data_IF_986806837218
#
_entry.id   IF_986806837218
#
_cell.length_a   1.000
_cell.length_b   1.000
_cell.length_c   1.000
_cell.angle_alpha   90.00
_cell.angle_beta   90.00
_cell.angle_gamma   90.00
#
_symmetry.space_group_name_H-M   'P 1'
#
loop_
_entity.id
_entity.type
_entity.pdbx_description
1 polymer ?
#
# COMPACT_ATOMS: atom_id res chain seq x y z
N UNK A 1 -9.18 -5.88 -22.57
CA UNK A 1 -9.08 -6.04 -21.14
C UNK A 1 -7.87 -6.78 -20.80
N UNK A 2 -7.30 -6.20 -19.84
CA UNK A 2 -5.69 -6.77 -18.92
C UNK A 2 -5.79 -7.39 -17.41
N UNK A 3 -5.00 -7.69 -17.16
CA UNK A 3 -4.75 -7.84 -15.45
C UNK A 3 -3.28 -7.29 -15.05
N UNK A 4 -3.23 -6.75 -13.68
CA UNK A 4 -2.28 -5.94 -13.86
C UNK A 4 -2.11 -7.38 -11.98
N UNK A 5 -0.52 -7.92 -12.38
CA UNK A 5 -0.46 -8.47 -11.11
C UNK A 5 0.66 -7.70 -10.66
N UNK A 6 0.42 -8.11 -9.11
CA UNK A 6 2.12 -7.24 -8.55
C UNK A 6 2.84 -8.46 -8.51
N UNK A 7 4.20 -7.93 -8.91
CA UNK A 7 4.98 -8.90 -8.26
C UNK A 7 5.56 -8.69 -7.07
N UNK A 8 5.11 -9.71 -6.39
CA UNK A 8 5.53 -9.42 -5.09
C UNK A 8 7.31 -9.39 -4.14
N UNK A 9 8.12 -10.01 -5.27
CA UNK A 9 9.32 -10.23 -4.93
C UNK A 9 10.17 -8.47 -5.35
N UNK A 10 9.50 -8.02 -6.04
CA UNK A 10 10.15 -6.68 -6.56
C UNK A 10 9.02 -5.84 -6.29
N UNK A 11 8.10 -6.02 -5.42
CA UNK A 11 7.27 -4.84 -4.44
C UNK A 11 7.76 -4.89 -2.91
N UNK A 12 7.51 -3.09 -2.57
CA UNK A 12 7.80 -3.08 -1.28
C UNK A 12 6.18 -2.08 -0.68
N UNK A 13 5.77 -2.39 0.12
CA UNK A 13 4.78 -1.74 1.10
C UNK A 13 5.09 -0.82 2.03
N UNK A 14 5.61 0.42 2.23
CA UNK A 14 6.36 0.50 3.10
C UNK A 14 5.64 1.45 3.86
N UNK A 15 6.02 2.45 5.00
CA UNK A 15 5.89 3.34 5.44
C UNK A 15 6.48 3.85 6.81
N UNK A 16 6.55 5.03 7.20
CA UNK A 16 7.32 6.18 7.70
C UNK A 16 6.87 6.78 8.72
N UNK A 17 7.43 6.86 10.28
CA UNK A 17 6.86 7.34 11.41
C UNK A 17 8.09 8.09 11.97
N UNK A 18 7.87 9.35 12.88
CA UNK A 18 8.86 9.91 13.27
C UNK A 18 8.63 9.23 14.82
N UNK A 19 10.04 9.31 15.63
CA UNK A 19 9.94 8.54 16.63
C UNK A 19 10.68 10.08 17.61
N UNK A 20 9.76 10.33 18.38
CA UNK A 20 10.53 11.31 19.57
C UNK A 20 10.63 12.92 18.43
N UNK A 21 9.84 12.98 17.17
CA UNK A 21 10.18 14.15 16.28
C UNK A 21 11.52 14.27 16.04
N UNK A 22 12.80 12.88 15.84
CA UNK A 22 14.11 13.14 16.25
C UNK A 22 14.11 12.16 15.10
N UNK A 23 14.02 11.02 15.04
CA UNK A 23 14.08 10.56 13.71
C UNK A 23 13.10 9.74 12.96
N UNK A 24 13.45 9.27 11.88
CA UNK A 24 12.28 8.47 11.50
C UNK A 24 12.50 6.75 11.77
N UNK A 25 11.36 6.46 11.67
CA UNK A 25 11.48 5.08 11.74
C UNK A 25 10.65 4.12 10.52
N UNK A 26 11.16 3.60 9.59
CA UNK A 26 11.09 2.81 8.50
C UNK A 26 10.36 1.54 8.64
N UNK A 27 9.28 0.79 8.17
CA UNK A 27 8.83 -0.12 8.17
C UNK A 27 7.87 -0.75 6.86
N UNK A 28 7.96 -1.91 6.90
CA UNK A 28 6.94 -2.21 5.78
C UNK A 28 6.52 -3.56 6.08
N UNK A 29 5.29 -3.83 5.44
CA UNK A 29 4.94 -5.32 5.42
C UNK A 29 5.37 -6.36 3.77
N UNK A 30 5.48 -7.51 4.44
CA UNK A 30 6.27 -8.77 3.70
C UNK A 30 5.14 -9.52 3.16
N UNK A 31 3.68 -9.48 3.86
CA UNK A 31 2.82 -9.89 2.91
C UNK A 31 1.64 -9.44 2.48
N UNK A 32 1.13 -9.41 1.51
CA UNK A 32 0.28 -8.89 0.65
C UNK A 32 -0.33 -9.68 -0.52
N UNK A 33 -1.35 -9.44 -1.32
CA UNK A 33 -2.16 -9.51 -2.51
C UNK A 33 -2.91 -8.49 -3.02
N UNK A 34 -2.71 -8.40 -4.52
CA UNK A 34 -3.61 -7.56 -5.25
C UNK A 34 -4.03 -8.04 -6.99
N UNK A 35 -5.04 -7.48 -6.90
CA UNK A 35 -5.72 -8.24 -8.14
C UNK A 35 -6.21 -7.04 -8.52
N UNK A 36 -5.69 -6.89 -9.74
CA UNK A 36 -6.07 -5.11 -10.92
C UNK A 36 -6.64 -6.00 -11.86
N UNK A 37 -7.84 -4.99 -12.75
CA UNK A 37 -7.82 -5.25 -14.20
C UNK A 37 -8.36 -4.23 -14.83
N UNK A 38 -8.15 -4.02 -16.09
CA UNK A 38 -8.60 -2.97 -16.97
C UNK A 38 -8.36 -2.40 -17.94
N UNK A 39 -8.76 -1.46 -18.94
CA UNK A 39 -8.33 -1.51 -20.15
C UNK A 39 -6.74 -1.28 -20.45
N UNK A 40 -6.18 -1.63 -20.96
CA UNK A 40 -4.84 -1.64 -21.43
C UNK A 40 -4.09 -0.21 -21.59
N UNK A 41 -4.93 0.09 -22.30
CA UNK A 41 -4.83 1.52 -22.85
C UNK A 41 -5.70 2.78 -21.80
N UNK A 42 -6.11 2.40 -21.10
CA UNK A 42 -7.20 3.69 -20.43
C UNK A 42 -6.57 3.38 -19.10
N UNK A 43 -6.15 3.76 -17.72
CA UNK A 43 -5.31 3.72 -16.03
C UNK A 43 -6.88 4.01 -15.71
N UNK A 44 -7.64 5.01 -16.47
CA UNK A 44 -8.53 5.08 -15.39
C UNK A 44 -9.60 4.69 -15.29
N UNK A 45 -10.23 3.76 -16.00
CA UNK A 45 -10.93 2.66 -16.12
C UNK A 45 -10.13 1.30 -14.60
N UNK A 46 -9.05 0.92 -14.83
CA UNK A 46 -8.25 0.10 -13.81
C UNK A 46 -9.19 0.04 -12.82
N UNK A 47 -10.18 -0.72 -11.79
CA UNK A 47 -10.70 -1.36 -10.83
C UNK A 47 -9.61 -2.34 -10.08
N UNK A 48 -9.51 -2.61 -8.58
CA UNK A 48 -9.15 -3.72 -8.11
C UNK A 48 -8.94 -3.05 -6.41
N UNK A 49 -8.37 -4.04 -5.87
CA UNK A 49 -7.95 -4.24 -4.62
C UNK A 49 -6.62 -4.58 -4.23
N UNK A 50 -6.40 -4.00 -3.00
CA UNK A 50 -5.06 -4.81 -2.64
C UNK A 50 -5.28 -5.58 -0.77
N UNK A 51 -4.81 -6.45 -0.43
CA UNK A 51 -5.07 -7.20 0.72
C UNK A 51 -3.65 -7.37 1.40
N UNK A 52 -3.48 -6.56 2.86
CA UNK A 52 -2.56 -6.67 3.11
C UNK A 52 -1.95 -7.39 4.27
N UNK A 53 -1.27 -8.21 4.97
CA UNK A 53 -0.98 -9.26 6.09
C UNK A 53 -0.82 -8.39 7.00
N UNK A 54 -1.28 -8.27 7.92
CA UNK A 54 -0.78 -7.07 9.28
C UNK A 54 0.12 -7.87 10.01
N UNK A 55 -0.09 -9.00 10.17
CA UNK A 55 0.76 -9.95 10.88
C UNK A 55 2.11 -9.72 10.68
N UNK A 56 2.31 -9.59 9.25
CA UNK A 56 3.62 -9.20 8.11
C UNK A 56 4.24 -7.88 8.56
N UNK A 57 3.91 -7.02 9.83
CA UNK A 57 4.47 -5.80 9.66
C UNK A 57 6.09 -6.28 9.94
N UNK A 58 7.46 -5.34 9.69
CA UNK A 58 8.56 -5.18 9.98
C UNK A 58 9.23 -4.05 10.03
N UNK A 59 9.06 -3.97 10.83
CA UNK A 59 10.43 -2.44 11.62
C UNK A 59 11.98 -2.98 11.70
N UNK A 60 12.11 -4.10 11.68
CA UNK A 60 13.53 -4.54 11.95
C UNK A 60 13.86 -4.75 13.43
N UNK A 61 12.87 -4.30 14.33
CA UNK A 61 13.16 -4.69 15.47
C UNK A 61 11.43 -5.59 16.22
N UNK A 62 12.06 -7.06 16.52
CA UNK A 62 11.04 -7.63 16.76
C UNK A 62 9.54 -7.21 17.86
N UNK A 63 10.52 -6.59 19.11
CA UNK A 63 9.58 -5.70 20.26
C UNK A 63 8.82 -5.22 20.11
N UNK A 64 9.03 -4.15 18.61
CA UNK A 64 8.19 -3.29 18.33
C UNK A 64 7.20 -3.63 17.40
N UNK A 65 7.37 -5.03 16.62
CA UNK A 65 6.69 -5.65 15.45
C UNK A 65 5.71 -5.84 16.35
N UNK A 66 6.11 -6.59 17.79
CA UNK A 66 4.87 -7.10 18.24
C UNK A 66 4.08 -6.53 19.26
N UNK A 67 4.34 -4.82 19.53
CA UNK A 67 3.84 -4.08 20.36
C UNK A 67 2.64 -3.82 19.23
N UNK A 68 3.54 -3.81 17.56
CA UNK A 68 2.44 -3.30 16.70
C UNK A 68 1.12 -4.02 16.50
N UNK A 69 1.23 -5.38 16.40
CA UNK A 69 0.25 -6.45 16.32
C UNK A 69 -0.29 -6.23 17.59
N UNK A 70 -0.21 -5.63 18.12
CA UNK A 70 -0.87 -5.80 19.51
C UNK A 70 -2.21 -5.26 19.69
N UNK A 71 -3.18 -5.21 20.69
CA UNK A 71 -4.03 -4.17 20.62
C UNK A 71 -4.27 -2.59 21.08
N UNK A 72 -2.46 -2.47 21.00
CA UNK A 72 -2.53 -1.17 20.99
C UNK A 72 -2.45 -0.57 19.72
N UNK A 73 -2.28 -1.44 18.83
CA UNK A 73 -2.00 -0.89 17.29
C UNK A 73 -2.84 -1.41 16.28
N UNK A 74 -2.50 -2.72 15.77
CA UNK A 74 -2.98 -3.05 14.52
C UNK A 74 -3.90 -3.78 15.38
N UNK A 75 -4.32 -4.91 16.48
CA UNK A 75 -4.81 -5.87 16.90
C UNK A 75 -4.99 -6.63 16.28
N UNK A 76 -3.79 -7.46 15.48
CA UNK A 76 -3.75 -8.30 14.02
C UNK A 76 -4.44 -9.28 14.53
N UNK A 77 -4.20 -10.01 15.44
CA UNK A 77 -5.50 -11.62 15.74
C UNK A 77 -7.13 -11.13 15.12
N UNK A 78 -7.79 -10.15 15.62
CA UNK A 78 -9.00 -9.63 15.32
C UNK A 78 -9.33 -9.02 14.19
N UNK A 79 -8.07 -8.59 13.34
CA UNK A 79 -7.99 -7.33 12.48
C UNK A 79 -7.09 -8.20 11.58
N UNK A 80 -6.63 -9.08 10.66
CA UNK A 80 -6.03 -9.71 10.19
C UNK A 80 -5.22 -8.82 8.81
N UNK A 81 -6.09 -7.99 8.26
CA UNK A 81 -5.95 -7.77 6.90
C UNK A 81 -5.89 -5.74 6.73
N UNK A 82 -5.16 -5.19 6.37
CA UNK A 82 -5.09 -4.08 5.54
C UNK A 82 -6.14 -4.21 4.69
N UNK A 83 -7.19 -3.49 4.38
CA UNK A 83 -7.27 -3.31 2.63
C UNK A 83 -7.38 -2.00 2.19
N UNK A 84 -7.14 -2.33 0.58
CA UNK A 84 -7.03 -0.49 -0.16
C UNK A 84 -6.92 -1.14 -0.82
N UNK A 85 -9.12 -0.59 -1.55
CA UNK A 85 -10.31 -0.18 -2.66
C UNK A 85 -9.95 1.03 -3.47
N UNK A 86 -9.09 0.25 -4.63
CA UNK A 86 -8.91 1.57 -5.73
C UNK A 86 -10.64 2.09 -6.03
N UNK A 87 -10.86 3.51 -5.98
CA UNK A 87 -12.17 3.73 -6.32
C UNK A 87 -12.11 4.90 -7.94
N UNK A 88 -10.79 5.46 -7.60
CA UNK A 88 -10.49 6.25 -9.27
C UNK A 88 -8.88 6.44 -9.41
N UNK A 89 -8.37 6.59 -10.42
CA UNK A 89 -7.21 6.89 -11.14
C UNK A 89 -7.20 8.14 -11.82
N UNK A 90 -6.25 9.60 -11.74
CA UNK A 90 -6.71 10.82 -12.36
C UNK A 90 -5.17 11.06 -12.58
N UNK A 91 -5.23 11.12 -13.97
CA UNK A 91 -3.93 11.80 -14.97
C UNK A 91 -4.07 12.81 -13.94
N UNK A 92 -2.89 13.39 -13.84
CA UNK A 92 -2.06 14.90 -13.46
C UNK A 92 -1.11 15.28 -14.78
N UNK A 93 -0.22 13.96 -15.90
CA UNK A 93 0.30 14.52 -16.79
C UNK A 93 0.38 12.86 -17.32
N UNK A 94 1.71 12.63 -18.33
CA UNK A 94 1.84 11.27 -18.91
C UNK A 94 2.34 10.59 -18.45
N UNK A 95 2.91 10.51 -16.85
CA UNK A 95 3.73 9.89 -16.06
C UNK A 95 3.20 9.96 -14.55
N UNK A 96 2.22 10.94 -13.97
CA UNK A 96 1.88 10.91 -13.05
C UNK A 96 0.32 11.00 -12.79
N UNK A 97 -0.32 10.13 -11.67
CA UNK A 97 -1.15 9.89 -11.22
C UNK A 97 -1.73 10.25 -10.00
N UNK A 98 -2.73 10.23 -9.89
CA UNK A 98 -3.72 10.80 -8.37
C UNK A 98 -3.90 9.46 -8.48
N UNK A 99 -3.82 8.22 -7.36
CA UNK A 99 -4.68 6.80 -7.01
C UNK A 99 -5.58 7.35 -6.10
N UNK A 100 -6.93 7.29 -6.28
CA UNK A 100 -7.82 7.19 -5.18
C UNK A 100 -7.96 6.09 -4.61
N UNK A 101 -8.23 5.97 -3.11
CA UNK A 101 -9.22 4.73 -2.65
C UNK A 101 -9.60 4.37 -1.45
N UNK A 102 -10.40 4.21 -1.22
CA UNK A 102 -10.98 3.60 0.58
C UNK A 102 -9.78 2.29 1.04
N UNK A 103 -9.22 3.28 2.12
CA UNK A 103 -8.40 2.53 2.98
C UNK A 103 -8.98 2.05 4.47
N UNK A 104 -9.00 0.85 4.83
CA UNK A 104 -9.57 0.36 5.40
C UNK A 104 -8.21 -0.43 5.98
N UNK A 105 -8.39 -0.11 7.79
CA UNK A 105 -7.43 -0.24 8.82
C UNK A 105 -8.35 -0.68 9.97
N UNK A 106 -8.25 -1.90 10.75
CA UNK A 106 -9.29 -2.46 11.79
C UNK A 106 -10.54 -2.37 11.46
N UNK A 107 -11.57 -1.33 12.10
CA UNK A 107 -13.24 -1.50 11.33
C UNK A 107 -13.01 0.25 10.81
N UNK A 108 -12.43 0.31 10.72
CA UNK A 108 -12.08 2.32 9.68
C UNK A 108 -11.62 2.15 8.67
N UNK A 109 -12.65 2.68 7.79
CA UNK A 109 -11.92 3.07 6.60
C UNK A 109 -12.37 4.50 6.12
N UNK A 110 -11.70 4.88 5.24
CA UNK A 110 -11.36 6.37 4.92
C UNK A 110 -11.21 6.32 3.59
N UNK A 111 -11.11 7.16 2.88
CA UNK A 111 -10.49 7.81 1.21
C UNK A 111 -9.12 8.11 1.83
N UNK A 112 -8.36 7.97 0.47
CA UNK A 112 -7.09 8.78 0.80
C UNK A 112 -6.86 8.61 -1.12
N UNK A 113 -5.58 9.22 -1.01
CA UNK A 113 -5.29 9.52 -2.29
C UNK A 113 -3.52 9.91 -1.97
N UNK A 114 -3.24 8.74 -2.84
CA UNK A 114 -1.98 8.65 -3.19
C UNK A 114 -1.20 9.28 -4.66
N UNK A 115 -0.30 10.11 -4.88
CA UNK A 115 0.88 10.60 -5.94
C UNK A 115 1.29 9.41 -6.47
N UNK A 116 0.72 8.55 -7.28
CA UNK A 116 1.52 8.16 -8.23
C UNK A 116 2.25 8.39 -9.17
N UNK A 117 3.87 8.13 -9.85
CA UNK A 117 3.95 8.04 -10.79
C UNK A 117 5.02 6.51 -11.72
N UNK A 118 4.48 6.58 -13.18
CA UNK A 118 5.04 5.27 -13.96
C UNK A 118 6.57 5.57 -14.00
N UNK A 119 7.49 4.96 -13.35
CA UNK A 119 8.61 5.14 -13.51
C UNK A 119 9.57 4.49 -14.65
N UNK A 120 8.52 3.47 -15.30
CA UNK A 120 8.79 2.79 -16.54
C UNK A 120 7.73 1.47 -16.77
N UNK A 121 7.96 1.30 -18.52
CA UNK A 121 7.35 0.43 -19.09
C UNK A 121 8.08 0.15 -20.05
N UNK A 122 8.25 -1.69 -19.56
CA UNK A 122 9.16 -2.74 -20.37
C UNK A 122 8.47 -3.88 -21.14
N UNK A 123 8.66 -4.21 -22.28
CA UNK A 123 8.11 -5.74 -22.53
C UNK A 123 8.52 -6.58 -21.45
N UNK A 124 7.95 -7.63 -21.03
CA UNK A 124 7.97 -9.14 -20.18
C UNK A 124 8.63 -9.87 -20.65
N UNK A 125 10.26 -9.76 -20.01
CA UNK A 125 11.03 -10.95 -20.60
C UNK A 125 11.12 -12.23 -19.68
N UNK A 126 9.92 -12.63 -18.82
CA UNK A 126 10.51 -13.52 -17.76
C UNK A 126 9.72 -14.41 -17.86
N UNK A 127 8.04 -14.32 -17.49
CA UNK A 127 6.75 -14.15 -17.04
C UNK A 127 5.74 -15.01 -18.11
N UNK A 128 6.02 -14.63 -19.54
CA UNK A 128 4.90 -14.39 -20.31
C UNK A 128 3.68 -13.61 -20.30
N UNK A 129 3.98 -12.31 -19.70
CA UNK A 129 3.21 -11.64 -19.62
C UNK A 129 3.51 -10.54 -20.87
N UNK A 130 2.46 -9.65 -21.07
CA UNK A 130 2.86 -8.36 -22.01
C UNK A 130 3.85 -7.57 -21.81
N UNK A 131 4.04 -7.23 -20.79
CA UNK A 131 4.80 -5.61 -20.38
C UNK A 131 4.42 -5.78 -18.85
N UNK A 132 5.86 -5.33 -18.11
CA UNK A 132 6.47 -5.24 -16.40
C UNK A 132 6.00 -3.04 -16.81
N UNK A 133 5.63 -2.76 -15.59
CA UNK A 133 5.59 -1.99 -15.43
C UNK A 133 6.12 -1.09 -13.76
N UNK A 134 6.99 -0.09 -13.31
CA UNK A 134 7.27 -0.12 -12.90
C UNK A 134 6.27 1.35 -11.96
N UNK A 135 6.20 1.39 -10.91
CA UNK A 135 5.48 2.17 -10.57
C UNK A 135 5.64 2.39 -8.39
N UNK A 136 5.93 3.88 -9.05
CA UNK A 136 6.08 4.44 -7.03
C UNK A 136 4.64 5.81 -7.09
N UNK A 137 4.34 5.27 -5.43
CA UNK A 137 3.64 6.16 -4.64
C UNK A 137 3.58 6.41 -3.44
N UNK A 138 3.30 7.58 -3.21
CA UNK A 138 3.47 8.00 -2.06
C UNK A 138 1.93 8.85 -1.91
N UNK A 139 2.01 8.55 0.07
CA UNK A 139 0.80 9.42 0.38
C UNK A 139 1.17 9.79 2.02
N UNK A 140 -0.29 10.03 2.79
CA UNK A 140 0.26 9.96 4.37
C UNK A 140 -1.21 10.09 4.92
N UNK A 141 -1.10 9.27 5.98
CA UNK A 141 -2.62 9.49 6.71
C UNK A 141 -2.37 9.66 8.28
N UNK A 142 -3.39 10.16 8.85
CA UNK A 142 -3.18 10.42 10.53
C UNK A 142 -3.73 8.56 11.10
N UNK A 143 -2.95 8.48 11.80
CA UNK A 143 -3.04 7.09 12.37
C UNK A 143 -4.55 7.04 13.48
N UNK A 144 -4.63 7.91 13.98
CA UNK A 144 -5.61 8.03 14.50
C UNK A 144 -7.17 8.07 14.04
N UNK A 145 -6.88 8.14 13.25
CA UNK A 145 -7.99 8.48 12.40
C UNK A 145 -8.23 6.85 11.68
N UNK A 146 -7.81 5.85 12.23
CA UNK A 146 -8.19 4.53 12.13
C UNK A 146 -8.07 3.86 13.11
N UNK A 147 -8.21 4.63 14.31
CA UNK A 147 -8.69 3.91 15.92
C UNK A 147 -6.88 3.39 16.15
N UNK A 148 -5.81 3.65 15.93
CA UNK A 148 -4.39 3.22 16.05
C UNK A 148 -3.80 4.60 17.35
N UNK A 149 -4.96 4.14 18.18
CA UNK A 149 -4.73 5.52 18.98
C UNK A 149 -3.62 5.58 20.48
N UNK A 150 -2.91 4.36 20.21
CA UNK A 150 -2.01 4.43 21.36
C UNK A 150 -0.89 5.57 21.21
N UNK A 151 -0.56 6.60 22.41
CA UNK A 151 0.11 7.54 22.06
C UNK A 151 0.81 7.88 23.45
N UNK A 152 1.77 6.90 23.39
CA UNK A 152 2.85 7.93 24.47
C UNK A 152 3.49 9.43 24.24
N UNK A 153 3.61 9.81 25.01
CA UNK A 153 4.25 11.47 25.07
C UNK A 153 5.24 11.35 26.08
N UNK A 154 6.52 12.12 25.67
CA UNK A 154 7.61 12.35 25.82
C UNK A 154 8.12 14.08 26.04
N UNK A 155 7.21 14.53 27.54
CA UNK A 155 6.93 15.86 27.68
C UNK A 155 5.77 16.35 26.69
N UNK A 156 5.87 17.00 26.29
CA UNK A 156 5.16 17.56 25.29
C UNK A 156 4.83 16.95 23.81
N UNK A 157 5.83 15.91 23.66
CA UNK A 157 6.09 15.73 22.16
C UNK A 157 5.90 14.08 22.14
N UNK A 158 4.83 13.47 21.22
CA UNK A 158 4.33 12.72 21.08
C UNK A 158 5.38 11.62 20.63
N UNK A 159 5.72 9.85 21.19
CA UNK A 159 6.59 9.40 21.08
C UNK A 159 6.89 8.60 19.66
N UNK A 160 5.67 8.36 19.07
CA UNK A 160 5.39 7.97 17.49
C UNK A 160 4.57 9.21 17.18
N UNK A 161 4.46 9.50 15.79
CA UNK A 161 4.05 10.41 15.41
C UNK A 161 2.87 10.28 14.67
N UNK A 162 1.73 11.05 14.98
CA UNK A 162 0.35 10.98 14.66
C UNK A 162 -0.13 10.50 12.80
N UNK A 163 1.09 11.66 12.26
CA UNK A 163 1.24 11.32 10.38
C UNK A 163 2.06 10.24 10.42
N UNK A 164 1.85 9.25 9.56
CA UNK A 164 2.18 8.29 8.91
C UNK A 164 2.78 8.26 7.39
N UNK A 165 3.57 8.28 6.72
CA UNK A 165 4.20 8.34 5.55
C UNK A 165 3.84 7.12 4.82
N UNK A 166 3.11 7.35 3.68
CA UNK A 166 2.87 5.61 3.41
C UNK A 166 4.10 5.82 1.93
N UNK A 167 4.76 4.48 1.63
CA UNK A 167 5.98 4.69 0.37
C UNK A 167 5.57 3.45 -0.70
N UNK A 168 4.73 3.53 -1.61
CA UNK A 168 4.87 2.09 -2.59
C UNK A 168 5.95 2.08 -3.37
N UNK A 169 7.05 1.22 -3.42
CA UNK A 169 7.39 0.93 -5.53
C UNK A 169 7.12 -0.69 -5.51
N UNK A 170 6.45 -0.76 -6.70
CA UNK A 170 5.32 -2.01 -7.06
C UNK A 170 6.18 -1.83 -8.16
N UNK A 171 6.42 -3.36 -8.99
CA UNK A 171 6.40 -3.63 -10.03
C UNK A 171 5.14 -4.56 -10.46
N UNK A 172 4.76 -4.15 -11.72
CA UNK A 172 3.42 -4.67 -12.14
C UNK A 172 3.44 -5.76 -13.32
N UNK A 173 3.06 -7.16 -13.76
CA UNK A 173 2.74 -7.45 -14.57
C UNK A 173 2.09 -7.42 -15.19
N UNK A 174 1.88 -7.32 -16.51
CA UNK A 174 0.17 -6.71 -17.14
C UNK A 174 0.33 -8.52 -18.36
N UNK A 175 -1.29 -8.86 -17.76
CA UNK A 175 -1.36 -10.14 -19.09
C UNK A 175 -2.62 -10.01 -18.92
N UNK A 176 -2.98 -10.26 -20.40
CA UNK A 176 -3.92 -10.61 -21.03
C UNK A 176 -5.03 -11.20 -20.49
N UNK A 177 -6.41 -10.69 -20.28
CA UNK A 177 -7.18 -11.75 -20.00
C UNK A 177 -7.81 -12.94 -20.74
N UNK A 178 -7.48 -13.90 -19.94
CA UNK A 178 -7.74 -15.01 -20.88
C UNK A 178 -9.33 -14.94 -21.00
N UNK A 179 -10.19 -15.54 -22.18
CA UNK A 179 -11.34 -15.65 -22.29
C UNK A 179 -11.59 -16.77 -20.78
N UNK A 180 -12.47 -16.68 -19.95
CA UNK A 180 -13.22 -17.59 -19.49
C UNK A 180 -13.20 -19.22 -20.23
N UNK A 181 -12.48 -19.88 -19.47
CA UNK A 181 -12.84 -21.66 -20.00
C UNK A 181 -14.31 -21.93 -19.94
N UNK A 182 -14.82 -22.53 -21.23
CA UNK A 182 -16.33 -22.72 -21.18
C UNK A 182 -16.36 -23.83 -20.60
#
# INVERSE_FOLDING_TARGET
MVTYEIDKAHTTLGFTAKHLAVSTVRGQFNKFDGHFEGPDDDPTKVTGEVKVDVASVDTRTEMRDNHLRSADFFEAEKYPYITFKLTKVEPVDDESFKVHGDLTIKDKTKPIVLDAKLEGRVPDPMTGGKERLGISARGQLNRMDFGLNWDGIAGAIPIASHTIKLEVEAEIVVKALEPAKA
#
